data_IF_179131296094
#
_entry.id   IF_179131296094
#
_cell.length_a   1.000
_cell.length_b   1.000
_cell.length_c   1.000
_cell.angle_alpha   90.00
_cell.angle_beta   90.00
_cell.angle_gamma   90.00
#
_symmetry.space_group_name_H-M   'P 1'
#
loop_
_entity.id
_entity.type
_entity.pdbx_description
1 polymer ?
#
# COMPACT_ATOMS: atom_id res chain seq x y z
N UNK A 1 -3.08 -13.36 8.76
CA UNK A 1 -3.88 -12.58 7.96
C UNK A 1 -3.44 -11.42 7.36
N UNK A 2 -2.97 -10.59 8.46
CA UNK A 2 -2.57 -9.49 8.34
C UNK A 2 -1.07 -8.96 7.78
N UNK A 3 -0.31 -10.18 7.87
CA UNK A 3 0.85 -10.61 7.94
C UNK A 3 1.51 -11.41 6.54
N UNK A 4 0.24 -11.48 5.64
CA UNK A 4 0.36 -12.21 4.42
C UNK A 4 0.17 -11.23 2.84
N UNK A 5 0.95 -11.75 1.82
CA UNK A 5 0.19 -10.85 0.65
C UNK A 5 -1.08 -10.57 0.09
N UNK A 6 -2.06 -11.87 0.80
CA UNK A 6 -3.46 -11.69 1.22
C UNK A 6 -4.00 -10.38 1.44
N UNK A 7 -3.62 -9.65 2.69
CA UNK A 7 -3.93 -8.71 2.89
C UNK A 7 -3.98 -7.37 2.23
N UNK A 8 -2.50 -6.67 1.29
CA UNK A 8 -2.68 -6.11 0.14
C UNK A 8 -3.75 -6.22 -0.91
N UNK A 9 -4.14 -7.59 -1.03
CA UNK A 9 -5.20 -8.16 -2.31
C UNK A 9 -6.27 -7.23 -1.65
N UNK A 10 -7.00 -8.00 -0.38
CA UNK A 10 -8.38 -7.32 0.32
C UNK A 10 -8.20 -6.02 0.34
N UNK A 11 -7.26 -5.13 0.55
CA UNK A 11 -7.27 -3.86 0.92
C UNK A 11 -8.03 -3.33 -0.59
N UNK A 12 -7.01 -3.86 -1.73
CA UNK A 12 -7.05 -3.22 -3.35
C UNK A 12 -8.59 -3.97 -3.93
N UNK A 13 -9.32 -5.22 -3.30
CA UNK A 13 -10.62 -5.83 -3.34
C UNK A 13 -11.39 -4.64 -2.81
N UNK A 14 -11.54 -3.97 -2.09
CA UNK A 14 -12.13 -3.25 -1.02
C UNK A 14 -12.59 -1.96 -2.08
N UNK A 15 -10.86 -1.13 -2.24
CA UNK A 15 -10.67 0.04 -2.88
C UNK A 15 -11.36 -0.29 -4.24
N UNK A 16 -11.31 -1.40 -4.89
CA UNK A 16 -11.19 -1.29 -6.62
C UNK A 16 -13.12 -1.37 -6.79
N UNK A 17 -13.87 -2.00 -5.44
CA UNK A 17 -15.24 -1.99 -5.52
C UNK A 17 -15.58 -0.31 -5.26
N UNK A 18 -15.13 0.23 -4.27
CA UNK A 18 -15.34 1.64 -4.33
C UNK A 18 -15.48 2.53 -5.36
N UNK A 19 -13.84 2.64 -6.39
CA UNK A 19 -13.66 3.01 -7.55
C UNK A 19 -14.86 2.55 -8.53
N UNK A 20 -15.14 1.45 -8.93
CA UNK A 20 -16.42 0.73 -9.54
C UNK A 20 -17.65 1.43 -9.29
N UNK A 21 -18.06 1.44 -8.16
CA UNK A 21 -19.54 1.65 -7.69
C UNK A 21 -19.88 3.60 -7.45
N UNK A 22 -18.51 4.15 -7.19
CA UNK A 22 -19.37 5.24 -6.67
C UNK A 22 -18.93 6.67 -7.89
N UNK A 23 -19.60 7.54 -7.60
CA UNK A 23 -20.14 8.62 -8.80
C UNK A 23 -19.18 9.33 -8.89
N UNK A 24 -17.71 8.64 -9.37
CA UNK A 24 -16.05 9.53 -9.31
C UNK A 24 -16.37 10.35 -10.66
N UNK A 25 -15.45 11.58 -10.53
CA UNK A 25 -15.89 12.66 -11.93
C UNK A 25 -16.78 12.65 -12.32
N UNK A 26 -17.97 13.10 -11.73
CA UNK A 26 -19.66 12.62 -12.34
C UNK A 26 -19.49 14.30 -12.94
N UNK A 27 -19.08 15.16 -11.94
CA UNK A 27 -19.71 16.44 -12.12
C UNK A 27 -18.41 17.29 -12.11
N UNK A 28 -18.00 18.52 -11.49
CA UNK A 28 -17.05 19.70 -11.60
C UNK A 28 -16.42 19.58 -10.47
N UNK A 29 -16.78 19.11 -9.34
CA UNK A 29 -15.99 19.18 -7.64
C UNK A 29 -15.30 17.98 -7.82
N UNK A 30 -13.54 17.97 -7.74
CA UNK A 30 -12.90 17.10 -7.59
C UNK A 30 -13.30 16.39 -6.66
N UNK A 31 -13.04 14.88 -6.63
CA UNK A 31 -13.34 14.14 -5.35
C UNK A 31 -11.57 13.48 -5.17
N UNK A 32 -12.12 13.32 -3.97
CA UNK A 32 -10.81 12.91 -3.08
C UNK A 32 -10.75 11.77 -2.85
N UNK A 33 -9.90 10.75 -3.13
CA UNK A 33 -9.96 8.95 -2.46
C UNK A 33 -8.73 9.11 -1.62
N UNK A 34 -8.75 8.34 -0.52
CA UNK A 34 -7.72 7.95 0.57
C UNK A 34 -7.82 6.71 0.70
N UNK A 35 -6.32 6.21 0.15
CA UNK A 35 -6.04 4.56 0.50
C UNK A 35 -4.73 4.59 1.45
N UNK A 36 -4.97 3.80 2.47
CA UNK A 36 -3.71 3.84 3.59
C UNK A 36 -3.31 2.39 3.36
N UNK A 37 -2.22 2.23 2.39
CA UNK A 37 -2.00 0.66 2.16
C UNK A 37 -0.87 -0.32 2.97
N UNK A 38 -1.56 -0.67 4.38
CA UNK A 38 -1.42 -1.15 5.19
C UNK A 38 0.30 -2.27 5.31
N UNK A 39 -0.51 -3.02 4.20
CA UNK A 39 0.46 -4.71 4.00
C UNK A 39 2.51 -4.17 4.57
N UNK A 40 2.73 -3.28 4.08
CA UNK A 40 4.25 -3.42 4.37
C UNK A 40 4.58 -2.66 5.67
N UNK A 41 3.73 -2.71 6.88
CA UNK A 41 4.38 -1.73 7.88
C UNK A 41 4.23 -3.30 8.90
N UNK A 42 2.84 -3.86 8.52
CA UNK A 42 2.66 -4.88 9.36
C UNK A 42 3.57 -5.98 9.09
N UNK A 43 4.18 -6.38 7.86
CA UNK A 43 5.12 -7.40 7.59
C UNK A 43 6.29 -7.05 7.53
N UNK A 44 6.85 -5.61 7.68
CA UNK A 44 8.14 -5.05 8.19
C UNK A 44 8.07 -5.11 9.92
N UNK A 45 7.15 -4.75 10.46
CA UNK A 45 7.36 -5.14 11.68
C UNK A 45 7.37 -6.11 12.09
N UNK A 46 6.82 -7.31 11.55
CA UNK A 46 7.11 -8.95 12.02
C UNK A 46 8.13 -9.16 11.81
N UNK A 47 8.81 -9.51 10.27
CA UNK A 47 10.53 -10.07 10.16
C UNK A 47 10.99 -9.01 9.77
N UNK A 48 11.06 -7.82 10.12
CA UNK A 48 12.12 -7.03 9.32
C UNK A 48 12.01 -6.32 8.48
N UNK A 49 12.67 -5.44 7.74
CA UNK A 49 13.01 -4.47 6.36
C UNK A 49 13.80 -5.90 5.92
N UNK A 50 14.54 -6.40 5.54
CA UNK A 50 14.91 -7.28 4.90
C UNK A 50 15.02 -8.55 4.47
N UNK A 51 13.73 -9.03 4.85
CA UNK A 51 13.07 -10.11 5.11
C UNK A 51 12.31 -10.40 3.48
N UNK A 52 12.75 -11.73 3.52
CA UNK A 52 12.27 -12.27 2.05
C UNK A 52 10.11 -11.96 2.09
N UNK A 53 9.33 -11.91 3.33
CA UNK A 53 8.06 -12.04 3.35
C UNK A 53 8.18 -10.47 3.13
N UNK A 54 8.57 -9.40 3.59
CA UNK A 54 8.68 -7.82 2.90
C UNK A 54 8.79 -7.71 1.83
N UNK A 55 9.44 -8.84 0.93
CA UNK A 55 9.38 -8.56 -0.27
C UNK A 55 8.21 -9.21 -1.18
N UNK A 56 8.31 -10.03 -0.86
CA UNK A 56 7.13 -10.70 -1.51
C UNK A 56 5.72 -10.02 -1.00
N UNK A 57 5.33 -9.70 -0.34
CA UNK A 57 4.44 -8.62 0.10
C UNK A 57 4.46 -6.67 -0.33
N UNK A 58 5.68 -6.71 -0.75
CA UNK A 58 5.69 -5.19 -1.78
C UNK A 58 5.57 -5.88 -3.23
N UNK A 59 5.77 -6.91 -3.64
CA UNK A 59 5.81 -7.27 -4.98
C UNK A 59 4.03 -7.84 -5.26
N UNK A 60 4.02 -7.63 -4.31
CA UNK A 60 2.10 -8.15 -4.17
C UNK A 60 1.19 -6.55 -4.34
N UNK A 61 2.11 -5.83 -3.60
CA UNK A 61 1.25 -4.47 -3.38
C UNK A 61 1.30 -3.53 -4.68
N UNK A 62 2.44 -3.54 -5.30
CA UNK A 62 2.98 -3.72 -6.71
C UNK A 62 1.69 -3.73 -7.79
N UNK A 63 1.82 -5.27 -7.82
CA UNK A 63 0.60 -5.44 -8.46
C UNK A 63 -0.48 -5.03 -8.38
N UNK A 64 -1.26 -4.98 -6.92
CA UNK A 64 -2.53 -4.55 -6.68
C UNK A 64 -2.71 -3.05 -7.10
N UNK A 65 -1.55 -2.14 -6.86
CA UNK A 65 -1.58 -0.81 -7.45
C UNK A 65 -1.28 -0.33 -8.65
N UNK A 66 -0.90 -1.69 -9.78
CA UNK A 66 -1.70 -1.50 -11.00
C UNK A 66 -3.09 -1.75 -11.38
N UNK A 67 -3.33 -2.61 -10.63
CA UNK A 67 -5.24 -2.30 -10.94
C UNK A 67 -5.83 -1.58 -10.14
N UNK A 68 -5.88 -1.49 -9.08
CA UNK A 68 -6.28 -0.01 -8.89
C UNK A 68 -6.29 1.49 -9.94
N UNK A 69 -5.21 1.76 -9.96
CA UNK A 69 -4.70 2.55 -11.06
C UNK A 69 -5.57 2.58 -12.50
N UNK A 70 -5.07 1.13 -13.08
CA UNK A 70 -6.13 0.85 -14.05
C UNK A 70 -7.49 1.13 -13.96
N UNK A 71 -8.22 0.39 -13.02
CA UNK A 71 -9.67 0.64 -12.44
C UNK A 71 -10.07 2.13 -12.32
N UNK A 72 -9.16 3.18 -11.80
CA UNK A 72 -9.35 4.83 -11.30
C UNK A 72 -9.21 5.38 -13.06
N UNK A 73 -8.38 4.83 -13.77
CA UNK A 73 -8.17 5.03 -15.31
C UNK A 73 -9.34 4.45 -16.24
N UNK A 74 -9.68 3.72 -15.69
CA UNK A 74 -11.07 2.97 -17.00
C UNK A 74 -12.55 4.01 -16.41
N UNK A 75 -12.75 4.80 -15.20
CA UNK A 75 -13.56 5.27 -14.42
C UNK A 75 -13.60 6.61 -15.27
N UNK A 76 -12.35 7.48 -14.97
CA UNK A 76 -12.44 9.18 -15.13
C UNK A 76 -11.64 9.46 -15.83
N UNK A 77 -10.54 8.32 -16.50
CA UNK A 77 -9.33 8.70 -17.45
C UNK A 77 -8.23 9.25 -17.17
N UNK A 78 -7.72 10.19 -18.03
CA UNK A 78 -6.11 10.82 -17.36
C UNK A 78 -6.57 12.27 -16.64
N UNK A 79 -7.84 12.28 -15.75
CA UNK A 79 -8.25 13.33 -15.20
C UNK A 79 -7.71 13.20 -13.62
N UNK A 80 -6.44 13.01 -12.96
CA UNK A 80 -6.53 12.35 -11.73
C UNK A 80 -5.08 13.26 -11.35
N UNK A 81 -4.62 12.96 -10.15
CA UNK A 81 -3.58 13.27 -9.46
C UNK A 81 -3.51 12.43 -8.59
N UNK A 82 -2.18 11.60 -8.61
CA UNK A 82 -1.78 10.91 -7.59
C UNK A 82 -0.29 11.21 -6.83
N UNK A 83 -0.09 10.97 -5.82
CA UNK A 83 0.77 11.50 -4.87
C UNK A 83 0.74 9.90 -3.69
N UNK A 84 2.11 9.47 -3.73
CA UNK A 84 1.69 8.40 -2.98
C UNK A 84 3.22 8.59 -1.88
N UNK A 85 2.80 8.39 -0.75
CA UNK A 85 3.66 8.96 0.21
C UNK A 85 3.79 7.76 1.50
N UNK A 86 4.93 7.67 2.06
CA UNK A 86 4.64 6.96 3.44
C UNK A 86 4.94 7.39 4.78
N UNK A 87 3.81 6.84 5.91
CA UNK A 87 3.63 7.86 7.33
C UNK A 87 5.25 7.95 8.14
N UNK A 88 5.97 6.74 7.88
CA UNK A 88 7.53 6.61 8.37
C UNK A 88 7.72 5.91 7.39
N UNK A 89 9.69 5.44 7.93
CA UNK A 89 10.45 4.76 7.26
C UNK A 89 10.27 3.82 8.59
N UNK A 90 11.08 2.83 7.91
CA UNK A 90 11.88 1.29 8.99
C UNK A 90 13.50 1.34 8.65
N UNK A 91 13.94 1.23 10.05
CA UNK A 91 15.55 1.34 10.40
C UNK A 91 15.78 -0.25 9.82
N UNK A 92 16.97 -0.78 8.99
CA UNK A 92 17.08 -1.99 9.22
C UNK A 92 17.47 -2.82 10.11
N UNK A 93 17.72 -3.86 10.48
CA UNK A 93 18.10 -4.74 12.01
C UNK A 93 19.25 -4.35 12.20
N UNK A 94 19.47 -4.33 13.64
CA UNK A 94 20.15 -3.70 14.00
C UNK A 94 21.54 -4.76 14.36
N UNK A 95 22.84 -4.30 13.85
CA UNK A 95 23.78 -4.79 13.35
C UNK A 95 24.65 -5.86 14.53
N UNK A 96 24.29 -5.06 15.47
CA UNK A 96 24.51 -5.75 17.20
C UNK A 96 23.60 -6.95 17.67
N UNK A 97 24.78 -7.93 17.91
CA UNK A 97 24.42 -9.47 18.34
C UNK A 97 23.07 -9.84 19.26
N UNK A 98 22.66 -8.84 20.07
CA UNK A 98 21.62 -9.02 20.80
C UNK A 98 20.07 -7.49 20.25
N UNK A 99 20.73 -7.62 18.85
CA UNK A 99 19.46 -6.91 18.02
C UNK A 99 18.73 -5.92 18.68
N UNK A 100 19.92 -4.98 19.26
CA UNK A 100 19.20 -3.81 19.51
C UNK A 100 19.51 -2.55 19.01
N UNK A 101 19.15 -1.63 18.54
CA UNK A 101 19.68 -0.26 18.24
C UNK A 101 19.90 0.54 18.94
N UNK A 102 21.02 0.65 20.17
CA UNK A 102 21.69 1.42 20.88
C UNK A 102 22.21 2.63 20.46
N UNK A 103 21.30 3.41 20.53
CA UNK A 103 21.92 4.64 20.77
C UNK A 103 23.12 4.68 21.72
N UNK A 104 24.22 5.29 21.53
CA UNK A 104 25.15 5.63 23.14
C UNK A 104 23.90 6.64 23.71
#
# INVERSE_FOLDING_TARGET
MRYSALFPTFEADAMAAMIEREPLGKDNVADLILLNYKGADFVGHKYGPDSNELRVTLGEMDRQLVRLLSALEAKVGNNYLLAVNAHHGMPSEPSSPDRRHFAP
#
